data_IF_621995903585
#
_entry.id   IF_621995903585
#
_cell.length_a   1.000
_cell.length_b   1.000
_cell.length_c   1.000
_cell.angle_alpha   90.00
_cell.angle_beta   90.00
_cell.angle_gamma   90.00
#
_symmetry.space_group_name_H-M   'P 1'
#
loop_
_entity.id
_entity.type
_entity.pdbx_description
1 polymer ?
#
# COMPACT_ATOMS: atom_id res chain seq x y z
N UNK A 1 2.29 2.08 2.68
CA UNK A 1 1.73 1.32 1.59
C UNK A 1 1.96 2.54 0.48
N UNK A 2 2.05 2.25 -0.56
CA UNK A 2 2.76 2.97 -1.76
C UNK A 2 2.86 1.97 -3.07
N UNK A 3 3.62 3.04 -3.90
CA UNK A 3 4.03 1.42 -4.99
C UNK A 3 4.66 0.62 -4.48
N UNK A 4 4.34 0.04 -3.71
CA UNK A 4 5.15 -1.55 -3.42
C UNK A 4 4.37 -2.85 -3.32
N UNK A 5 2.79 -2.66 -3.44
CA UNK A 5 2.14 -3.69 -3.66
C UNK A 5 1.74 -3.23 -4.53
N UNK A 6 1.48 -4.76 -5.44
CA UNK A 6 0.65 -4.70 -6.86
C UNK A 6 -0.72 -4.26 -6.43
N UNK A 7 -1.64 -3.32 -6.99
CA UNK A 7 -3.26 -3.55 -6.94
C UNK A 7 -3.59 -3.54 -8.32
N UNK A 8 -4.60 -4.34 -8.29
CA UNK A 8 -5.79 -4.99 -9.55
C UNK A 8 -7.07 -4.59 -8.98
N UNK A 9 -7.53 -4.41 -10.08
CA UNK A 9 -9.13 -3.58 -10.31
C UNK A 9 -9.84 -4.82 -9.31
N UNK A 10 -10.84 -5.06 -7.87
CA UNK A 10 -11.40 -5.27 -7.52
C UNK A 10 -12.58 -6.23 -8.16
N UNK A 11 -13.01 -5.93 -9.28
CA UNK A 11 -13.83 -6.72 -9.70
C UNK A 11 -13.29 -7.46 -11.11
N UNK A 12 -12.03 -7.45 -11.55
CA UNK A 12 -11.46 -8.19 -12.57
C UNK A 12 -11.12 -9.53 -11.95
N UNK A 13 -12.33 -10.44 -11.67
CA UNK A 13 -11.78 -12.01 -11.62
C UNK A 13 -11.05 -12.09 -12.04
N UNK A 14 -10.79 -12.57 -13.90
CA UNK A 14 -9.61 -12.94 -14.47
C UNK A 14 -8.43 -12.51 -14.14
N UNK A 15 -8.09 -10.83 -13.84
CA UNK A 15 -7.00 -10.39 -13.81
C UNK A 15 -6.71 -11.01 -12.65
N UNK A 16 -7.18 -11.29 -11.06
CA UNK A 16 -6.75 -12.01 -10.07
C UNK A 16 -6.63 -13.14 -10.46
N UNK A 17 -7.02 -14.17 -10.85
CA UNK A 17 -7.03 -15.77 -11.45
C UNK A 17 -5.40 -15.42 -12.29
N UNK A 18 -5.24 -14.77 -12.90
CA UNK A 18 -3.76 -15.16 -13.74
C UNK A 18 -3.00 -14.50 -12.62
N UNK A 19 -2.79 -13.40 -11.71
CA UNK A 19 -1.80 -13.04 -10.70
C UNK A 19 -1.04 -14.12 -10.12
N UNK A 20 -2.84 -14.64 -9.56
CA UNK A 20 -2.35 -15.55 -8.60
C UNK A 20 -1.32 -16.96 -9.35
N UNK A 21 -1.57 -17.30 -10.33
CA UNK A 21 -1.27 -18.49 -10.91
C UNK A 21 -0.34 -18.01 -11.41
N UNK A 22 0.45 -16.84 -12.19
CA UNK A 22 1.29 -16.59 -12.03
C UNK A 22 2.55 -16.62 -10.94
N UNK A 23 2.34 -15.97 -9.79
CA UNK A 23 3.09 -15.63 -8.41
C UNK A 23 3.37 -16.52 -8.21
N UNK A 24 2.43 -17.84 -8.19
CA UNK A 24 2.64 -19.12 -7.92
C UNK A 24 3.63 -20.06 -8.92
N UNK A 25 4.29 -19.65 -9.81
CA UNK A 25 4.84 -20.14 -10.60
C UNK A 25 6.17 -20.56 -10.03
N UNK A 26 7.12 -21.25 -9.97
CA UNK A 26 8.41 -21.44 -9.76
C UNK A 26 9.35 -19.94 -9.84
N UNK A 27 9.49 -19.60 -11.37
CA UNK A 27 9.94 -19.01 -12.22
C UNK A 27 9.61 -18.04 -12.11
N UNK A 28 8.34 -17.38 -11.11
CA UNK A 28 7.45 -16.09 -11.99
C UNK A 28 8.22 -14.81 -11.86
N UNK A 29 8.00 -14.14 -13.07
CA UNK A 29 8.51 -12.41 -13.23
C UNK A 29 7.97 -11.80 -12.38
N UNK A 30 6.72 -11.93 -12.27
CA UNK A 30 5.81 -10.93 -11.45
C UNK A 30 6.00 -11.01 -9.73
N UNK A 31 6.11 -12.42 -9.37
CA UNK A 31 7.25 -12.54 -7.82
C UNK A 31 8.52 -12.35 -7.18
N UNK A 32 9.24 -12.14 -8.89
CA UNK A 32 10.92 -11.37 -8.46
C UNK A 32 10.62 -9.91 -8.61
N UNK A 33 9.65 -9.30 -9.57
CA UNK A 33 9.41 -8.11 -9.04
C UNK A 33 8.92 -7.36 -8.00
N UNK A 34 7.80 -8.15 -7.53
CA UNK A 34 7.33 -7.94 -6.40
C UNK A 34 8.42 -8.17 -5.19
N UNK A 35 9.32 -9.00 -4.97
CA UNK A 35 10.27 -9.17 -4.20
C UNK A 35 11.73 -7.83 -3.89
N UNK A 36 11.53 -7.33 -5.32
CA UNK A 36 12.70 -5.84 -4.88
C UNK A 36 11.80 -4.83 -4.87
N UNK A 37 10.73 -5.00 -5.07
CA UNK A 37 9.72 -3.80 -4.61
C UNK A 37 10.31 -3.64 -2.96
N UNK A 38 10.32 -4.78 -2.43
CA UNK A 38 9.83 -5.43 -1.18
C UNK A 38 11.20 -4.90 -0.42
N UNK A 39 12.46 -5.06 -1.10
CA UNK A 39 13.90 -4.92 -0.72
C UNK A 39 14.35 -3.89 0.14
N UNK A 40 13.74 -2.68 -0.98
CA UNK A 40 13.45 -1.18 0.11
C UNK A 40 12.87 -0.95 0.90
N UNK A 41 11.65 -1.59 1.06
CA UNK A 41 10.45 -1.20 1.60
C UNK A 41 10.45 -1.29 3.76
N UNK A 42 10.40 -0.12 4.02
CA UNK A 42 10.21 -0.13 5.42
C UNK A 42 8.45 0.12 5.56
N UNK A 43 8.19 -1.18 6.82
CA UNK A 43 6.73 -0.93 7.62
C UNK A 43 7.07 0.33 8.46
N UNK A 44 5.73 1.49 8.35
CA UNK A 44 5.26 2.68 9.47
C UNK A 44 5.36 2.13 10.23
N UNK A 45 6.04 2.70 11.33
CA UNK A 45 5.60 2.75 13.22
C UNK A 45 4.45 3.24 13.44
N UNK A 46 3.78 2.22 14.45
CA UNK A 46 2.78 2.78 15.02
C UNK A 46 2.85 4.09 15.44
N UNK A 47 3.90 4.37 16.31
CA UNK A 47 4.49 6.32 16.44
C UNK A 47 4.33 7.48 15.12
N UNK A 48 5.10 6.66 14.39
CA UNK A 48 5.44 7.90 13.31
C UNK A 48 3.90 7.67 12.52
N UNK A 49 3.01 6.89 12.38
CA UNK A 49 1.68 6.74 12.01
C UNK A 49 0.54 8.06 13.09
N UNK A 50 0.85 7.90 14.47
CA UNK A 50 0.01 8.92 15.30
C UNK A 50 0.42 9.88 15.11
N UNK A 51 2.13 10.59 14.90
CA UNK A 51 2.34 11.92 14.43
C UNK A 51 2.09 12.09 13.35
N UNK A 52 1.25 11.47 12.21
CA UNK A 52 0.93 12.32 11.49
C UNK A 52 -0.41 12.36 11.67
N UNK A 53 -1.77 11.72 12.47
CA UNK A 53 -2.87 11.99 12.99
C UNK A 53 -2.61 12.74 14.14
N UNK A 54 -2.00 13.07 15.03
CA UNK A 54 -2.03 14.47 15.82
C UNK A 54 -1.82 15.45 15.16
N UNK A 55 -1.17 15.73 14.22
CA UNK A 55 -0.92 16.56 13.41
C UNK A 55 -2.29 17.33 12.72
N UNK A 56 -2.76 15.70 11.63
CA UNK A 56 -4.15 16.72 11.01
C UNK A 56 -5.33 16.68 11.98
N UNK A 57 -5.62 16.02 13.47
CA UNK A 57 -6.37 16.87 14.48
C UNK A 57 -5.96 17.96 15.00
N UNK A 58 -4.85 18.83 15.14
CA UNK A 58 -4.39 19.74 15.45
C UNK A 58 -4.60 21.13 14.44
N UNK A 59 -4.29 20.71 13.19
CA UNK A 59 -4.82 21.05 11.57
C UNK A 59 -6.39 21.31 11.80
N UNK A 60 -7.05 20.33 11.75
CA UNK A 60 -8.52 20.58 11.94
C UNK A 60 -9.25 21.53 13.20
N UNK A 61 -8.45 21.48 14.31
CA UNK A 61 -8.97 21.80 15.38
C UNK A 61 -8.37 23.27 15.15
N UNK A 62 -7.53 23.89 14.68
CA UNK A 62 -7.20 25.51 14.47
C UNK A 62 -7.49 26.08 12.81
N UNK A 63 -8.42 25.21 12.42
CA UNK A 63 -9.41 25.55 11.24
C UNK A 63 -10.69 26.33 11.92
N UNK A 64 -10.81 27.89 11.89
CA UNK A 64 -12.24 28.59 12.39
C UNK A 64 -13.20 27.57 11.81
N UNK A 65 -14.10 27.91 11.92
CA UNK A 65 -16.08 27.50 11.76
C UNK A 65 -16.07 27.81 10.79
N UNK A 66 -16.52 26.91 9.82
CA UNK A 66 -16.89 27.69 8.74
C UNK A 66 -18.62 27.95 9.27
N UNK A 67 -18.51 29.64 9.02
CA UNK A 67 -20.05 30.03 9.14
C UNK A 67 -21.22 29.79 8.11
#
# INVERSE_FOLDING_TARGET
GGAVPEYLDPLDGPGWRTAILDYAAPDSPRRAAQLERLHGWRPPTWPEHFANVDRLIAETAAAPDPN
#
